data_IF_542553483896
#
_entry.id   IF_542553483896
#
_cell.length_a   1.000
_cell.length_b   1.000
_cell.length_c   1.000
_cell.angle_alpha   90.00
_cell.angle_beta   90.00
_cell.angle_gamma   90.00
#
_symmetry.space_group_name_H-M   'P 1'
#
loop_
_entity.id
_entity.type
_entity.pdbx_description
1 polymer ?
#
# COMPACT_ATOMS: atom_id res chain seq x y z
N UNK A 1 18.64 -9.43 -33.80
CA UNK A 1 18.75 -8.77 -32.50
C UNK A 1 17.44 -7.70 -32.23
N UNK A 2 17.22 -6.77 -33.05
CA UNK A 2 16.81 -5.38 -33.37
C UNK A 2 15.31 -6.64 -32.71
N UNK A 3 14.49 -7.73 -33.13
CA UNK A 3 13.30 -8.37 -33.10
C UNK A 3 13.47 -8.58 -31.65
N UNK A 4 14.03 -9.76 -31.06
CA UNK A 4 14.44 -9.68 -29.68
C UNK A 4 14.42 -8.89 -28.71
N UNK A 5 14.95 -7.70 -28.80
CA UNK A 5 14.88 -6.69 -27.85
C UNK A 5 13.43 -6.21 -27.68
N UNK A 6 12.71 -5.91 -28.81
CA UNK A 6 11.43 -5.73 -28.44
C UNK A 6 10.27 -6.19 -28.23
N UNK A 7 10.99 -7.96 -28.42
CA UNK A 7 10.16 -9.21 -27.61
C UNK A 7 10.48 -8.66 -25.93
N UNK A 8 11.48 -8.73 -25.74
CA UNK A 8 11.85 -8.91 -24.58
C UNK A 8 11.30 -7.38 -23.11
N UNK A 9 11.55 -6.10 -24.37
CA UNK A 9 10.48 -4.76 -23.92
C UNK A 9 8.95 -5.04 -23.56
N UNK A 10 8.77 -5.45 -24.68
CA UNK A 10 7.09 -6.23 -24.33
C UNK A 10 6.55 -6.78 -23.62
N UNK A 11 7.69 -7.71 -22.91
CA UNK A 11 7.05 -8.70 -22.04
C UNK A 11 7.79 -7.92 -20.45
N UNK A 12 8.68 -7.40 -20.05
CA UNK A 12 8.47 -6.47 -19.42
C UNK A 12 7.90 -5.43 -19.12
N UNK A 13 7.20 -5.01 -19.79
CA UNK A 13 6.48 -3.91 -19.91
C UNK A 13 4.91 -4.48 -18.95
N UNK A 14 4.68 -5.63 -19.83
CA UNK A 14 2.87 -6.09 -19.59
C UNK A 14 3.47 -6.67 -18.03
N UNK A 15 4.31 -7.25 -17.52
CA UNK A 15 4.51 -7.38 -16.11
C UNK A 15 4.47 -6.64 -14.72
N UNK A 16 5.24 -5.59 -15.51
CA UNK A 16 5.09 -3.98 -14.84
C UNK A 16 3.75 -2.69 -14.63
N UNK A 17 3.48 -3.15 -15.81
CA UNK A 17 2.24 -2.19 -15.78
C UNK A 17 0.87 -2.64 -14.48
N UNK A 18 0.65 -4.02 -14.42
CA UNK A 18 -0.57 -3.96 -13.54
C UNK A 18 0.21 -3.72 -12.12
N UNK A 19 1.25 -3.78 -11.72
CA UNK A 19 1.31 -3.23 -9.96
C UNK A 19 1.41 -1.92 -9.72
N UNK A 20 2.09 -1.53 -11.20
CA UNK A 20 2.17 0.34 -11.36
C UNK A 20 0.66 1.16 -11.63
N UNK A 21 -0.33 0.44 -11.87
CA UNK A 21 -1.63 0.99 -12.03
C UNK A 21 -2.29 0.88 -10.59
N UNK A 22 -1.72 -0.26 -9.90
CA UNK A 22 -2.46 -0.27 -8.19
C UNK A 22 -1.62 0.53 -7.23
N UNK A 23 -0.54 0.92 -7.13
CA UNK A 23 0.54 2.07 -6.57
C UNK A 23 -0.61 3.03 -6.15
N UNK A 24 -1.38 3.95 -7.23
CA UNK A 24 -2.07 5.37 -6.69
C UNK A 24 -3.16 4.99 -5.97
N UNK A 25 -4.17 3.48 -6.26
CA UNK A 25 -5.22 3.02 -5.50
C UNK A 25 -4.65 2.82 -3.66
N UNK A 26 -3.51 2.26 -4.14
CA UNK A 26 -3.24 2.16 -2.42
C UNK A 26 -2.70 3.14 -1.94
N UNK A 27 -1.73 3.57 -1.98
CA UNK A 27 -1.94 5.12 -1.82
C UNK A 27 -2.59 6.04 -1.20
N UNK A 28 -3.64 6.29 -1.75
CA UNK A 28 -5.34 6.54 -0.95
C UNK A 28 -5.28 5.63 0.32
N UNK A 29 -5.31 4.66 0.29
CA UNK A 29 -5.59 3.67 1.16
C UNK A 29 -4.37 4.10 2.72
N UNK A 30 -3.08 4.41 1.80
CA UNK A 30 -2.21 4.92 3.63
C UNK A 30 -2.36 5.98 3.49
N UNK A 31 -3.33 6.74 2.92
CA UNK A 31 -3.32 8.10 3.25
C UNK A 31 -4.71 8.35 4.42
N UNK A 32 -5.73 7.28 3.89
CA UNK A 32 -7.12 7.17 4.95
C UNK A 32 -6.23 6.58 6.11
N UNK A 33 -5.46 5.95 6.55
CA UNK A 33 -5.00 5.05 7.82
C UNK A 33 -4.31 5.79 8.51
N UNK A 34 -3.43 6.65 7.79
CA UNK A 34 -2.74 8.17 8.02
C UNK A 34 -3.52 9.27 8.99
N UNK A 35 -4.98 9.57 7.88
CA UNK A 35 -6.06 10.47 8.61
C UNK A 35 -6.17 9.72 10.12
N UNK A 36 -7.23 8.48 9.89
CA UNK A 36 -7.61 7.77 10.89
C UNK A 36 -6.38 8.26 11.95
N UNK A 37 -5.08 7.71 11.81
CA UNK A 37 -4.12 7.62 12.81
C UNK A 37 -4.36 9.19 13.75
N UNK A 38 -4.84 10.43 13.28
CA UNK A 38 -4.58 11.77 13.87
C UNK A 38 -5.83 11.81 14.35
N UNK A 39 -7.26 10.81 14.39
CA UNK A 39 -8.12 10.84 15.23
C UNK A 39 -7.27 10.13 16.75
N UNK A 40 -6.97 9.15 16.62
CA UNK A 40 -6.17 8.52 17.78
C UNK A 40 -5.82 9.36 19.00
N UNK A 41 -4.44 10.36 17.72
CA UNK A 41 -3.50 11.56 18.78
C UNK A 41 -5.09 12.69 19.30
N UNK A 42 -6.01 12.87 18.88
CA UNK A 42 -6.87 14.03 19.07
C UNK A 42 -7.79 13.47 20.38
N UNK A 43 -8.44 12.50 20.14
CA UNK A 43 -8.50 11.40 21.78
C UNK A 43 -8.01 11.56 22.36
N UNK A 44 -6.41 11.03 22.01
CA UNK A 44 -5.29 11.86 23.80
C UNK A 44 -5.03 12.81 24.14
N UNK A 45 -5.46 13.44 22.97
CA UNK A 45 -4.99 14.81 23.53
C UNK A 45 -6.17 15.37 24.00
N UNK A 46 -7.66 15.37 23.93
CA UNK A 46 -9.25 15.90 24.26
C UNK A 46 -9.02 15.55 26.01
N UNK A 47 -8.76 13.77 25.91
CA UNK A 47 -8.44 13.36 27.49
C UNK A 47 -7.43 14.02 28.09
N UNK A 48 -6.27 14.10 27.69
CA UNK A 48 -5.30 15.07 28.53
C UNK A 48 -5.53 16.16 29.20
N UNK A 49 -6.54 17.07 28.08
CA UNK A 49 -7.13 18.29 28.27
C UNK A 49 -8.44 18.19 29.68
N UNK A 50 -8.73 17.04 28.95
CA UNK A 50 -10.02 16.76 30.46
C UNK A 50 -9.38 16.49 31.64
N UNK A 51 -8.64 16.15 31.74
CA UNK A 51 -7.88 15.91 33.55
C UNK A 51 -7.39 17.08 33.59
N UNK A 52 -7.01 18.16 32.72
CA UNK A 52 -6.82 19.42 33.37
C UNK A 52 -7.76 20.30 33.59
N UNK A 53 -9.07 20.24 32.97
CA UNK A 53 -9.81 20.92 33.39
C UNK A 53 -11.15 20.38 34.46
N UNK A 54 -10.44 19.15 34.83
CA UNK A 54 -11.04 18.23 36.12
C UNK A 54 -10.78 18.96 37.23
N UNK A 55 -9.00 19.03 37.56
CA UNK A 55 -7.99 18.92 38.23
C UNK A 55 -8.35 20.88 38.47
N UNK A 56 -8.73 21.49 37.24
CA UNK A 56 -9.16 22.89 37.21
C UNK A 56 -7.75 23.53 38.03
N UNK A 57 -6.35 23.19 37.43
CA UNK A 57 -5.31 23.90 37.77
C UNK A 57 -5.10 25.23 37.20
N UNK A 58 -5.44 25.60 37.94
CA UNK A 58 -4.81 27.66 38.07
C UNK A 58 -3.58 27.95 37.90
N UNK A 59 -2.63 27.02 38.05
CA UNK A 59 -1.54 27.18 38.41
C UNK A 59 -0.57 27.21 37.20
N UNK A 60 -0.45 25.88 36.25
CA UNK A 60 -0.24 26.46 34.86
C UNK A 60 -1.18 26.64 33.88
N UNK A 61 -2.09 27.47 33.94
CA UNK A 61 -3.21 27.71 33.13
C UNK A 61 -4.62 28.41 33.23
N UNK A 62 -4.04 29.23 32.16
CA UNK A 62 -5.33 30.53 32.85
C UNK A 62 -6.73 30.05 32.86
N UNK A 63 -7.48 30.52 33.76
CA UNK A 63 -8.92 30.22 34.56
C UNK A 63 -10.09 29.95 32.60
N UNK A 64 -10.50 28.84 32.26
CA UNK A 64 -10.94 28.93 31.11
C UNK A 64 -10.60 28.60 30.27
N UNK A 65 -9.20 28.45 30.01
CA UNK A 65 -8.16 28.20 28.86
C UNK A 65 -8.07 26.82 28.73
N UNK A 66 -7.91 25.76 29.41
CA UNK A 66 -7.82 24.06 28.77
C UNK A 66 -9.36 23.70 28.37
N UNK A 67 -10.50 24.42 29.08
CA UNK A 67 -12.15 24.26 28.07
C UNK A 67 -11.96 24.79 27.04
N UNK A 68 -11.33 25.79 27.06
CA UNK A 68 -11.37 26.85 24.76
C UNK A 68 -10.61 25.72 24.33
N UNK A 69 -9.44 24.63 24.78
CA UNK A 69 -8.30 24.21 24.24
C UNK A 69 -9.23 22.76 23.67
N UNK A 70 -9.98 22.20 24.65
CA UNK A 70 -10.88 21.20 24.23
C UNK A 70 -11.72 21.30 23.70
N UNK A 71 -12.68 22.12 23.77
CA UNK A 71 -13.71 22.54 22.61
C UNK A 71 -13.28 22.66 21.04
N UNK A 72 -11.76 23.57 20.85
CA UNK A 72 -11.09 23.35 19.70
C UNK A 72 -10.99 22.15 19.25
N UNK A 73 -10.06 21.04 20.06
CA UNK A 73 -9.54 19.61 19.76
C UNK A 73 -10.94 18.79 19.27
N UNK A 74 -11.74 18.58 20.13
CA UNK A 74 -13.51 18.19 19.77
C UNK A 74 -13.97 18.51 18.53
N UNK A 75 -13.23 20.27 18.78
CA UNK A 75 -14.11 20.36 16.96
C UNK A 75 -13.69 19.74 16.30
N UNK A 76 -12.36 19.84 15.85
CA UNK A 76 -11.15 19.11 14.89
C UNK A 76 -11.55 17.77 14.91
N UNK A 77 -11.41 17.06 15.92
CA UNK A 77 -12.09 15.78 16.08
C UNK A 77 -13.36 15.61 15.00
N UNK A 78 -14.43 16.11 15.33
CA UNK A 78 -15.54 15.83 14.55
C UNK A 78 -15.56 16.12 13.05
N UNK A 79 -14.56 17.48 12.49
CA UNK A 79 -14.19 17.96 11.55
C UNK A 79 -13.68 16.35 10.74
N UNK A 80 -12.12 15.84 11.30
CA UNK A 80 -11.80 15.03 11.22
C UNK A 80 -12.05 13.70 10.79
N UNK A 81 -13.58 13.54 12.11
CA UNK A 81 -14.45 12.13 11.60
C UNK A 81 -15.29 12.52 10.69
N UNK A 82 -16.09 13.44 10.74
CA UNK A 82 -16.91 14.01 9.32
C UNK A 82 -16.12 13.83 7.73
N UNK A 83 -14.42 14.36 7.71
CA UNK A 83 -13.91 14.27 6.50
C UNK A 83 -13.86 12.72 6.29
N UNK A 84 -13.71 11.77 7.30
CA UNK A 84 -13.02 10.73 7.09
C UNK A 84 -14.00 9.62 6.45
N UNK A 85 -15.53 10.07 6.93
CA UNK A 85 -17.11 9.79 6.41
C UNK A 85 -17.51 9.86 5.18
N UNK A 86 -16.91 11.26 4.86
CA UNK A 86 -17.76 11.81 3.70
C UNK A 86 -16.16 11.39 2.59
N UNK A 87 -15.29 11.31 3.08
CA UNK A 87 -14.20 11.82 2.25
C UNK A 87 -13.70 13.16 2.42
N UNK A 88 -12.08 13.72 2.03
CA UNK A 88 -11.92 14.17 2.06
C UNK A 88 -11.67 15.21 0.80
N UNK A 89 -11.97 16.26 0.23
CA UNK A 89 -12.19 16.64 -1.34
C UNK A 89 -10.87 17.04 -1.45
N UNK A 90 -9.98 17.45 -0.86
CA UNK A 90 -8.33 18.16 -0.89
C UNK A 90 -7.53 17.01 -0.97
N UNK A 91 -7.51 16.41 -0.42
CA UNK A 91 -6.91 15.01 -0.26
C UNK A 91 -7.47 13.60 -0.65
N UNK A 92 -7.07 13.11 -1.72
CA UNK A 92 -7.46 11.56 -2.46
C UNK A 92 -8.23 10.66 -1.53
N UNK A 93 -8.70 11.25 -0.70
CA UNK A 93 -8.71 9.93 0.91
C UNK A 93 -10.49 9.69 0.05
N UNK A 94 -10.73 8.25 0.01
CA UNK A 94 -11.81 7.55 0.21
C UNK A 94 -12.45 7.49 1.01
N UNK A 95 -14.15 8.05 0.89
CA UNK A 95 -15.13 8.03 2.33
C UNK A 95 -15.31 6.83 2.65
N UNK A 96 -15.04 6.74 4.36
CA UNK A 96 -14.98 5.10 5.07
C UNK A 96 -16.12 4.33 4.22
N UNK A 97 -16.95 5.21 4.18
CA UNK A 97 -18.87 4.43 3.84
C UNK A 97 -18.48 3.80 2.41
N UNK A 98 -17.42 4.22 1.39
CA UNK A 98 -16.98 2.83 0.25
C UNK A 98 -16.34 1.92 0.67
N UNK A 99 -15.92 1.69 1.79
CA UNK A 99 -15.52 0.29 2.15
C UNK A 99 -16.24 -0.59 2.96
N UNK A 100 -16.41 -1.47 1.77
CA UNK A 100 -17.90 -2.64 2.07
C UNK A 100 -17.09 -3.52 3.16
N UNK A 101 -15.97 -3.81 3.47
CA UNK A 101 -15.42 -4.55 4.99
C UNK A 101 -15.99 -3.42 6.59
N UNK A 102 -15.61 -1.99 6.22
CA UNK A 102 -16.39 -1.10 7.30
C UNK A 102 -17.34 -0.74 7.62
N UNK A 103 -18.54 -0.87 6.66
CA UNK A 103 -19.94 -0.84 6.36
C UNK A 103 -20.46 -1.79 7.91
N UNK A 104 -20.01 -2.86 8.02
CA UNK A 104 -20.37 -3.71 9.52
C UNK A 104 -19.72 -3.12 10.39
N UNK A 105 -19.29 -2.43 10.91
CA UNK A 105 -18.59 -1.72 11.87
C UNK A 105 -19.26 -0.36 12.00
N UNK A 106 -19.92 0.37 10.99
CA UNK A 106 -20.76 1.59 11.10
C UNK A 106 -21.79 1.00 11.42
N UNK A 107 -22.50 0.15 10.94
CA UNK A 107 -23.47 0.25 10.78
C UNK A 107 -24.45 -0.53 12.16
N UNK A 108 -23.02 -1.31 12.80
CA UNK A 108 -23.15 -2.28 14.25
C UNK A 108 -23.31 -1.05 15.16
N UNK A 109 -24.17 -0.35 15.89
CA UNK A 109 -24.26 0.48 17.21
C UNK A 109 -24.22 -0.55 18.23
N UNK A 110 -22.60 -0.64 18.72
CA UNK A 110 -22.09 -1.55 19.34
C UNK A 110 -20.44 -1.92 19.66
N UNK A 111 -20.87 -2.01 21.17
CA UNK A 111 -19.20 -2.01 21.99
C UNK A 111 -18.59 -3.56 20.58
N UNK A 112 -16.92 -2.80 20.60
CA UNK A 112 -15.89 -3.76 20.08
C UNK A 112 -14.66 -4.38 20.87
N UNK A 113 -14.99 -4.22 22.53
CA UNK A 113 -14.05 -4.92 23.50
C UNK A 113 -14.44 -6.35 23.15
N UNK A 114 -13.70 -7.41 23.39
CA UNK A 114 -13.92 -8.87 23.81
C UNK A 114 -15.25 -8.91 24.90
N UNK A 115 -15.31 -7.92 25.88
CA UNK A 115 -15.65 -7.71 27.20
C UNK A 115 -17.15 -7.21 27.08
N UNK A 116 -18.39 -7.17 25.76
CA UNK A 116 -19.43 -6.05 26.20
C UNK A 116 -20.16 -6.82 27.23
N UNK A 117 -19.68 -6.29 28.78
CA UNK A 117 -20.97 -6.63 29.53
C UNK A 117 -22.58 -5.39 29.38
N UNK A 118 -23.63 -6.33 29.36
CA UNK A 118 -24.63 -5.32 28.96
C UNK A 118 -24.95 -4.04 29.95
N UNK A 119 -23.88 -4.12 31.05
CA UNK A 119 -24.13 -3.20 31.87
C UNK A 119 -23.35 -1.60 31.59
N UNK A 120 -22.66 -1.91 30.72
CA UNK A 120 -21.67 -0.50 30.30
C UNK A 120 -22.91 -0.46 28.73
N UNK A 121 -23.17 -1.44 28.35
CA UNK A 121 -24.30 -0.54 26.82
C UNK A 121 -25.15 0.31 27.17
N UNK A 122 -25.71 0.61 28.40
CA UNK A 122 -26.72 1.30 28.42
C UNK A 122 -26.30 2.93 28.48
N UNK A 123 -25.25 2.96 28.59
CA UNK A 123 -24.09 4.78 28.64
C UNK A 123 -23.46 4.86 27.03
N UNK A 124 -23.04 3.69 26.57
CA UNK A 124 -22.53 3.76 25.26
C UNK A 124 -23.25 3.72 24.30
N UNK A 125 -23.47 4.76 24.02
CA UNK A 125 -24.58 5.08 22.91
C UNK A 125 -23.63 5.41 21.68
N UNK A 126 -22.98 4.77 20.72
CA UNK A 126 -22.38 5.37 19.32
C UNK A 126 -23.36 6.31 18.60
N UNK A 127 -22.32 7.38 18.59
CA UNK A 127 -22.89 8.75 17.51
C UNK A 127 -21.82 9.05 16.65
N UNK A 128 -22.37 8.87 15.32
CA UNK A 128 -21.89 8.70 14.33
C UNK A 128 -21.28 10.07 13.61
N UNK A 129 -22.03 11.12 14.68
CA UNK A 129 -20.93 12.40 14.21
C UNK A 129 -19.87 12.45 14.84
N UNK A 130 -18.93 11.46 15.76
CA UNK A 130 -17.89 12.01 16.85
C UNK A 130 -17.18 10.48 16.14
N UNK A 131 -18.31 9.15 16.14
CA UNK A 131 -17.63 8.17 15.49
C UNK A 131 -17.42 6.81 16.93
N UNK A 132 -17.89 7.58 17.90
CA UNK A 132 -17.88 6.93 19.42
C UNK A 132 -18.75 7.54 20.23
N UNK A 133 -18.72 6.75 21.33
CA UNK A 133 -19.98 7.31 22.12
C UNK A 133 -20.00 8.95 22.60
N UNK A 134 -20.50 9.43 22.49
CA UNK A 134 -20.98 10.92 23.00
C UNK A 134 -20.71 11.46 24.10
N UNK A 135 -21.19 10.55 25.46
CA UNK A 135 -20.90 10.67 26.44
C UNK A 135 -18.97 11.22 26.49
N UNK A 136 -18.39 10.04 26.50
CA UNK A 136 -17.10 9.70 26.32
C UNK A 136 -16.40 11.31 25.87
N UNK A 137 -16.82 12.10 25.35
CA UNK A 137 -16.11 13.11 24.83
C UNK A 137 -16.55 14.68 25.15
N UNK A 138 -17.68 14.31 26.24
CA UNK A 138 -19.06 15.84 26.15
C UNK A 138 -18.91 15.75 28.06
N UNK A 139 -18.65 14.50 28.48
CA UNK A 139 -18.83 14.11 29.91
C UNK A 139 -17.91 15.25 30.65
N UNK A 140 -16.67 15.21 30.39
CA UNK A 140 -15.74 15.92 31.00
C UNK A 140 -16.16 17.28 31.72
N UNK A 141 -16.95 17.62 30.35
CA UNK A 141 -17.46 19.81 30.41
C UNK A 141 -18.70 19.30 31.01
N UNK A 142 -19.60 18.89 30.67
CA UNK A 142 -20.60 18.96 31.41
C UNK A 142 -21.19 18.80 32.99
N UNK A 143 -19.92 18.34 33.85
CA UNK A 143 -19.20 17.89 34.76
C UNK A 143 -19.46 18.26 36.26
N UNK A 144 -18.27 19.87 35.22
CA UNK A 144 -17.57 20.70 36.33
C UNK A 144 -18.90 21.09 37.57
N UNK A 145 -19.44 20.69 37.85
CA UNK A 145 -20.34 21.27 39.05
C UNK A 145 -20.69 20.54 40.27
N UNK A 146 -20.17 18.85 40.08
CA UNK A 146 -20.50 17.98 40.97
C UNK A 146 -18.83 17.01 41.74
N UNK A 147 -18.63 17.96 42.95
CA UNK A 147 -17.37 18.01 43.99
C UNK A 147 -17.26 16.29 44.15
N UNK A 148 -17.22 15.41 44.04
CA UNK A 148 -17.33 14.20 44.48
C UNK A 148 -16.50 13.29 43.34
N UNK A 149 -15.20 13.85 43.52
CA UNK A 149 -13.75 13.17 42.68
C UNK A 149 -13.58 11.33 42.92
N UNK A 150 -14.73 10.75 43.55
CA UNK A 150 -13.94 9.18 43.59
C UNK A 150 -14.05 8.60 42.06
N UNK A 151 -13.07 8.29 41.57
CA UNK A 151 -12.28 7.39 40.48
C UNK A 151 -13.32 6.64 39.87
N UNK A 152 -14.74 6.06 40.09
CA UNK A 152 -15.36 5.74 38.72
C UNK A 152 -15.73 6.28 37.47
N UNK A 153 -15.33 7.54 37.60
CA UNK A 153 -14.94 8.66 36.18
C UNK A 153 -14.12 8.55 35.52
N UNK A 154 -13.18 8.64 36.12
CA UNK A 154 -11.42 8.20 35.03
C UNK A 154 -11.95 6.96 34.65
N UNK A 155 -11.87 6.22 35.91
CA UNK A 155 -12.49 5.01 34.87
C UNK A 155 -13.21 4.66 33.74
N UNK A 156 -14.55 5.31 33.52
CA UNK A 156 -15.12 5.20 32.97
C UNK A 156 -14.02 5.96 31.70
N UNK A 157 -13.96 6.71 31.50
CA UNK A 157 -12.79 8.18 30.52
C UNK A 157 -11.67 7.10 30.21
N UNK A 158 -10.74 6.18 31.10
CA UNK A 158 -9.99 5.24 30.76
C UNK A 158 -10.67 4.38 29.85
N UNK A 159 -11.49 3.36 30.59
CA UNK A 159 -12.11 2.31 29.16
C UNK A 159 -12.86 2.43 28.41
N UNK A 160 -13.29 4.22 27.95
CA UNK A 160 -13.88 4.49 26.72
C UNK A 160 -12.22 4.95 26.14
N UNK A 161 -11.21 5.48 26.40
CA UNK A 161 -10.26 5.39 25.41
C UNK A 161 -9.33 4.08 25.14
N UNK A 162 -9.58 3.04 26.28
CA UNK A 162 -9.19 1.62 25.38
C UNK A 162 -10.25 1.13 24.48
N UNK A 163 -11.50 1.25 24.60
CA UNK A 163 -12.54 0.94 23.48
C UNK A 163 -12.49 2.04 21.84
N UNK A 164 -11.77 2.84 22.23
CA UNK A 164 -11.72 3.94 21.27
C UNK A 164 -10.51 3.34 20.59
N UNK A 165 -9.57 3.31 21.38
CA UNK A 165 -8.24 3.14 20.57
C UNK A 165 -8.14 1.48 19.81
N UNK A 166 -8.99 0.76 20.60
CA UNK A 166 -9.34 -0.78 19.97
C UNK A 166 -10.20 -0.83 19.11
N UNK A 167 -11.09 0.14 18.99
CA UNK A 167 -11.65 -0.18 17.64
C UNK A 167 -11.24 0.83 16.24
N UNK A 168 -10.59 1.87 16.69
CA UNK A 168 -9.61 2.24 15.76
C UNK A 168 -8.46 1.74 15.14
N UNK A 169 -7.83 0.88 16.37
CA UNK A 169 -6.91 -0.35 15.89
C UNK A 169 -7.43 -1.08 14.58
N UNK A 170 -8.84 -1.52 15.02
CA UNK A 170 -9.27 -2.89 14.30
C UNK A 170 -9.90 -2.73 13.28
N UNK A 171 -10.42 -0.71 13.01
CA UNK A 171 -10.59 -0.40 11.61
C UNK A 171 -8.77 -0.41 10.44
N UNK A 172 -8.41 -0.25 11.42
CA UNK A 172 -6.45 0.31 10.78
C UNK A 172 -6.16 -1.36 10.37
N UNK A 173 -6.74 -2.45 11.21
CA UNK A 173 -5.99 -3.78 10.90
C UNK A 173 -7.01 -4.67 10.07
N UNK A 174 -7.89 -3.99 9.57
CA UNK A 174 -9.31 -4.74 9.04
C UNK A 174 -8.56 -3.71 6.95
N UNK A 175 -8.91 -2.09 7.28
CA UNK A 175 -8.58 -1.39 6.11
C UNK A 175 -6.53 -2.33 5.82
N UNK A 176 -6.18 -2.73 6.55
CA UNK A 176 -4.44 -3.13 5.68
C UNK A 176 -5.11 -4.48 5.52
N UNK A 177 -5.78 -5.61 6.32
CA UNK A 177 -6.21 -6.67 5.75
C UNK A 177 -6.58 -6.92 3.96
N UNK A 178 -7.06 -5.71 4.01
CA UNK A 178 -8.04 -5.72 2.96
C UNK A 178 -7.26 -4.86 1.52
N UNK A 179 -6.41 -4.07 2.06
CA UNK A 179 -5.71 -3.44 1.19
C UNK A 179 -4.48 -3.79 1.25
N UNK A 180 -3.65 -3.73 1.92
CA UNK A 180 -2.16 -4.54 2.33
C UNK A 180 -2.55 -5.90 1.50
N UNK A 181 -2.03 -5.99 0.38
CA UNK A 181 -2.16 -7.76 -0.13
C UNK A 181 -1.48 -8.90 1.10
N UNK A 182 -2.02 -9.04 2.05
CA UNK A 182 -1.99 -10.12 2.49
C UNK A 182 -2.66 -11.31 2.02
N UNK A 183 -3.55 -10.83 1.53
CA UNK A 183 -4.73 -11.69 0.93
C UNK A 183 -4.97 -11.74 -0.38
N UNK A 184 -4.83 -11.39 -1.52
CA UNK A 184 -4.96 -11.47 -2.78
C UNK A 184 -3.75 -12.38 -3.79
N UNK A 185 -4.66 -14.07 -2.67
CA UNK A 185 -3.41 -14.62 -3.33
C UNK A 185 -4.11 -15.24 -4.61
N UNK A 186 -4.96 -14.35 -5.40
CA UNK A 186 -5.61 -14.84 -7.10
C UNK A 186 -4.65 -13.81 -7.53
N UNK A 187 -4.38 -12.16 -7.36
CA UNK A 187 -3.65 -11.23 -8.15
C UNK A 187 -1.81 -12.14 -8.19
N UNK A 188 -1.64 -12.24 -6.07
CA UNK A 188 -0.53 -13.50 -6.34
C UNK A 188 -0.38 -14.29 -7.12
N UNK A 189 -1.25 -15.63 -7.25
CA UNK A 189 -1.05 -16.40 -7.99
C UNK A 189 -0.88 -16.05 -9.69
N UNK A 190 -2.06 -14.89 -9.88
CA UNK A 190 -2.14 -14.66 -11.19
C UNK A 190 -0.32 -13.90 -11.84
N UNK A 191 0.34 -13.67 -10.98
CA UNK A 191 1.25 -12.65 -11.07
C UNK A 191 2.60 -13.74 -11.11
N UNK A 192 2.62 -15.12 -10.26
CA UNK A 192 3.36 -15.61 -10.23
C UNK A 192 3.01 -16.61 -11.24
N UNK A 193 2.01 -16.75 -11.66
CA UNK A 193 1.86 -17.83 -12.89
C UNK A 193 2.26 -16.95 -14.25
N UNK A 194 2.01 -15.61 -14.30
CA UNK A 194 2.38 -14.49 -15.58
C UNK A 194 4.00 -14.55 -15.74
N UNK A 195 4.32 -14.44 -14.40
CA UNK A 195 6.12 -14.28 -14.30
C UNK A 195 6.47 -15.99 -14.63
N UNK A 196 6.03 -16.97 -14.55
CA UNK A 196 6.73 -18.00 -14.35
C UNK A 196 6.29 -18.65 -16.06
N UNK A 197 5.31 -18.38 -16.82
CA UNK A 197 5.06 -18.40 -17.76
C UNK A 197 6.38 -16.77 -18.52
N UNK A 198 6.35 -16.01 -18.26
CA UNK A 198 7.69 -15.45 -19.06
C UNK A 198 8.92 -15.87 -19.04
N UNK A 199 9.36 -16.89 -18.40
CA UNK A 199 10.55 -16.87 -17.50
C UNK A 199 10.39 -18.49 -18.92
N UNK A 200 9.38 -19.50 -18.87
CA UNK A 200 9.27 -20.05 -19.72
C UNK A 200 9.42 -19.87 -20.90
N UNK A 201 8.73 -18.61 -21.83
CA UNK A 201 8.73 -18.05 -22.85
C UNK A 201 10.20 -17.77 -22.87
N UNK A 202 10.83 -16.94 -22.55
CA UNK A 202 12.23 -16.31 -22.24
C UNK A 202 13.37 -17.62 -22.66
N UNK A 203 13.02 -18.58 -21.63
CA UNK A 203 14.21 -19.58 -22.13
C UNK A 203 13.94 -20.57 -23.50
N UNK A 204 12.77 -20.23 -23.48
CA UNK A 204 12.46 -20.79 -25.36
C UNK A 204 13.01 -20.14 -26.22
N UNK A 205 12.72 -18.73 -26.29
CA UNK A 205 13.14 -17.78 -27.47
C UNK A 205 14.80 -17.82 -27.33
N UNK A 206 15.64 -17.61 -25.94
CA UNK A 206 16.97 -18.06 -25.61
C UNK A 206 17.75 -19.27 -26.21
N UNK A 207 16.68 -20.37 -26.06
CA UNK A 207 17.08 -21.57 -26.43
C UNK A 207 16.98 -21.79 -28.10
N UNK A 208 16.31 -21.19 -28.49
CA UNK A 208 16.25 -21.23 -29.84
C UNK A 208 16.76 -19.98 -30.74
N UNK A 209 17.23 -19.13 -30.12
CA UNK A 209 18.24 -18.08 -30.70
C UNK A 209 18.87 -18.80 -31.00
N UNK A 210 19.81 -18.99 -29.37
CA UNK A 210 21.28 -19.38 -29.02
C UNK A 210 21.62 -20.53 -29.70
N UNK A 211 20.45 -21.50 -30.18
CA UNK A 211 20.85 -22.57 -30.94
C UNK A 211 21.17 -21.94 -31.65
N UNK A 212 20.11 -21.30 -32.68
CA UNK A 212 20.53 -20.67 -34.12
C UNK A 212 21.94 -19.68 -34.75
N UNK A 213 22.07 -19.37 -33.66
CA UNK A 213 23.35 -18.12 -33.78
C UNK A 213 24.46 -19.14 -33.09
N UNK A 214 24.46 -20.19 -32.57
CA UNK A 214 25.66 -21.29 -32.33
C UNK A 214 25.54 -21.62 -33.66
N UNK A 215 24.69 -22.39 -34.64
CA UNK A 215 25.30 -23.21 -35.38
C UNK A 215 25.56 -22.61 -36.80
N UNK A 216 24.87 -21.02 -37.16
CA UNK A 216 25.43 -20.38 -38.47
C UNK A 216 26.73 -20.26 -37.82
N UNK A 217 27.43 -19.83 -36.61
CA UNK A 217 28.98 -19.62 -36.16
C UNK A 217 29.56 -20.52 -36.48
N UNK A 218 29.15 -22.04 -35.69
CA UNK A 218 30.08 -23.14 -36.12
C UNK A 218 29.93 -23.41 -37.94
N UNK A 219 29.30 -23.00 -38.87
CA UNK A 219 28.81 -23.08 -40.27
C UNK A 219 30.06 -22.05 -40.83
N UNK A 220 29.87 -20.91 -40.25
CA UNK A 220 30.97 -19.99 -40.78
C UNK A 220 32.39 -20.44 -39.95
N UNK A 221 32.65 -21.15 -38.84
CA UNK A 221 33.80 -21.87 -38.64
C UNK A 221 34.34 -22.96 -39.17
N UNK A 222 33.13 -24.01 -39.79
CA UNK A 222 34.16 -24.59 -40.67
C UNK A 222 34.70 -23.75 -42.13
N UNK A 223 33.39 -23.07 -42.65
CA UNK A 223 34.21 -22.75 -43.91
C UNK A 223 35.38 -22.06 -43.72
N UNK A 224 35.53 -20.97 -42.62
CA UNK A 224 36.76 -20.87 -42.27
C UNK A 224 37.97 -21.08 -42.32
N UNK A 225 38.08 -22.35 -41.98
CA UNK A 225 38.93 -23.98 -41.73
C UNK A 225 38.96 -24.05 -43.35
N UNK A 226 38.36 -24.44 -43.78
CA UNK A 226 38.58 -24.95 -45.00
C UNK A 226 39.09 -24.03 -46.24
N UNK A 227 38.51 -22.87 -45.82
CA UNK A 227 39.80 -22.00 -46.32
C UNK A 227 40.53 -21.45 -46.32
N UNK A 228 41.16 -21.60 -44.79
CA UNK A 228 42.76 -21.66 -44.48
C UNK A 228 43.26 -22.82 -44.82
N UNK A 229 43.01 -24.04 -44.98
CA UNK A 229 43.67 -25.25 -45.60
C UNK A 229 43.69 -25.37 -46.93
N UNK A 230 42.71 -24.47 -47.87
CA UNK A 230 43.27 -24.27 -49.90
C UNK A 230 43.79 -23.49 -49.12
N UNK A 231 44.66 -22.14 -48.87
CA UNK A 231 45.01 -21.15 -48.86
C UNK A 231 46.44 -22.11 -48.58
N UNK A 232 47.17 -22.09 -47.18
CA UNK A 232 48.06 -23.21 -47.28
C UNK A 232 48.43 -23.83 -47.58
N UNK A 233 47.87 -24.55 -49.27
CA UNK A 233 48.24 -25.70 -49.95
C UNK A 233 48.64 -25.24 -51.25
N UNK A 234 48.08 -24.00 -51.79
CA UNK A 234 48.12 -23.24 -52.99
C UNK A 234 49.10 -22.25 -52.52
N UNK A 235 49.96 -21.86 -52.20
CA UNK A 235 50.74 -20.88 -51.77
C UNK A 235 50.98 -18.94 -52.38
N UNK A 236 49.43 -19.17 -52.76
CA UNK A 236 49.56 -17.81 -53.12
C UNK A 236 48.07 -17.24 -52.31
N UNK A 237 47.79 -15.65 -51.88
CA UNK A 237 47.50 -14.83 -51.15
C UNK A 237 45.32 -14.98 -51.88
N UNK A 238 44.65 -15.69 -51.04
CA UNK A 238 43.68 -15.85 -51.93
C UNK A 238 42.35 -14.90 -51.83
N UNK A 239 42.35 -13.89 -52.84
CA UNK A 239 41.34 -12.81 -52.41
C UNK A 239 40.30 -12.76 -51.51
N UNK A 240 39.86 -14.13 -51.69
CA UNK A 240 38.18 -14.36 -51.22
C UNK A 240 38.66 -14.61 -49.49
N UNK A 241 39.82 -14.55 -49.04
CA UNK A 241 40.15 -14.78 -47.39
C UNK A 241 40.28 -13.23 -46.95
N UNK A 242 40.82 -12.54 -47.98
CA UNK A 242 40.90 -11.05 -47.39
C UNK A 242 39.52 -10.24 -47.67
N UNK A 243 38.63 -10.52 -48.31
CA UNK A 243 37.50 -10.27 -48.88
C UNK A 243 36.33 -10.72 -47.54
N UNK A 244 36.55 -12.14 -46.82
CA UNK A 244 36.06 -12.45 -45.89
C UNK A 244 36.54 -12.01 -44.47
N UNK A 245 37.85 -11.42 -44.01
CA UNK A 245 38.15 -11.17 -43.38
C UNK A 245 37.64 -9.32 -43.19
N UNK A 246 37.77 -8.50 -44.35
CA UNK A 246 36.89 -7.47 -44.20
C UNK A 246 35.63 -7.24 -44.22
N UNK A 247 34.47 -8.28 -44.38
CA UNK A 247 33.37 -8.02 -44.35
C UNK A 247 32.88 -8.60 -42.68
N UNK A 248 33.84 -9.17 -41.64
CA UNK A 248 33.63 -9.61 -40.69
C UNK A 248 32.90 -11.39 -40.45
N UNK A 249 32.96 -12.08 -42.07
CA UNK A 249 32.21 -13.21 -41.96
C UNK A 249 30.97 -13.20 -42.97
N UNK A 250 30.03 -11.45 -43.06
CA UNK A 250 28.87 -12.03 -43.02
C UNK A 250 28.45 -12.02 -44.82
N UNK A 251 29.59 -11.88 -45.73
CA UNK A 251 29.54 -12.03 -47.25
C UNK A 251 29.65 -13.14 -47.93
N UNK A 252 29.74 -14.29 -46.78
CA UNK A 252 30.17 -15.65 -47.41
C UNK A 252 28.80 -16.54 -47.94
N UNK A 253 27.72 -16.22 -47.24
CA UNK A 253 26.69 -16.85 -47.22
C UNK A 253 25.96 -16.30 -48.68
N UNK A 254 26.20 -15.16 -49.33
CA UNK A 254 25.45 -14.10 -49.99
C UNK A 254 25.63 -14.78 -51.86
N UNK A 255 26.65 -15.23 -52.17
CA UNK A 255 26.68 -16.02 -53.04
C UNK A 255 26.79 -17.03 -53.47
N UNK A 256 25.70 -18.08 -52.93
CA UNK A 256 24.76 -19.68 -53.00
C UNK A 256 23.57 -19.21 -53.64
N UNK A 257 23.16 -18.27 -54.06
CA UNK A 257 21.62 -18.34 -54.43
C UNK A 257 21.69 -18.24 -56.35
#
# INVERSE_FOLDING_TARGET
MLASFVLYSCFTFVVLIPPLIRIPENLKFVELVSYSNGQKYLVQLIQTMSYEVLIGDNTTWLRGRPEAIMKDLTQQLKDLHQNIVTGHGDKEIPPSTSIAILNSLLESHGCHIDDCTPALTGESVYNATYGFTYEAVTSPVNQIGTKNFVDDRLRFMEHTQDDIISALQTVDRLILKEFLPTGNNQALSASIALFSLALAVFLFFYVTIYSRVMHTREMEMEVLVALLHQAAQTGQPQEQLTKLIQTGGAAALMEEE
#
